data_IF_569161578180
#
_entry.id   IF_569161578180
#
_cell.length_a   1.000
_cell.length_b   1.000
_cell.length_c   1.000
_cell.angle_alpha   90.00
_cell.angle_beta   90.00
_cell.angle_gamma   90.00
#
_symmetry.space_group_name_H-M   'P 1'
#
loop_
_entity.id
_entity.type
_entity.pdbx_description
1 polymer ?
#
# COMPACT_ATOMS: atom_id res chain seq x y z
N UNK A 1 28.64 -16.03 -5.84
CA UNK A 1 29.56 -15.24 -4.74
C UNK A 1 29.07 -13.74 -4.73
N UNK A 2 28.40 -12.94 -3.92
CA UNK A 2 28.54 -12.03 -3.43
C UNK A 2 29.47 -11.03 -3.27
N UNK A 3 29.95 -10.19 -4.62
CA UNK A 3 30.69 -8.89 -4.49
C UNK A 3 30.38 -8.19 -3.28
N UNK A 4 31.20 -7.86 -2.15
CA UNK A 4 30.83 -6.94 -1.34
C UNK A 4 30.96 -5.64 -1.49
N UNK A 5 30.12 -4.97 -2.19
CA UNK A 5 30.66 -4.14 -2.25
C UNK A 5 31.28 -2.40 -1.23
N UNK A 6 32.10 -2.42 -1.63
CA UNK A 6 32.98 -1.52 -0.61
C UNK A 6 32.30 0.09 -0.20
N UNK A 7 33.05 0.24 1.20
CA UNK A 7 32.50 1.77 1.50
C UNK A 7 32.29 2.72 0.91
N UNK A 8 33.12 2.85 -0.01
CA UNK A 8 33.14 4.18 -1.03
C UNK A 8 32.23 3.73 -2.24
N UNK A 9 31.60 2.67 -2.31
CA UNK A 9 30.95 2.50 -3.76
C UNK A 9 29.27 3.11 -3.74
N UNK A 10 28.70 2.30 -2.46
CA UNK A 10 27.18 2.07 -1.92
C UNK A 10 26.94 3.49 -1.72
N UNK A 11 25.99 4.27 -3.00
CA UNK A 11 25.08 5.64 -2.85
C UNK A 11 24.02 6.00 -1.81
N UNK A 12 23.90 4.88 -0.68
CA UNK A 12 23.16 5.03 0.32
C UNK A 12 24.07 5.43 1.41
N UNK A 13 25.38 5.25 1.57
CA UNK A 13 26.23 5.46 2.37
C UNK A 13 26.81 6.61 3.04
N UNK A 14 26.33 7.64 2.02
CA UNK A 14 26.27 9.46 2.28
C UNK A 14 25.04 9.88 2.07
N UNK A 15 24.58 11.03 2.29
CA UNK A 15 24.19 12.41 1.88
C UNK A 15 24.19 12.18 0.09
N UNK A 16 22.81 12.11 -0.71
CA UNK A 16 22.97 12.14 -2.47
C UNK A 16 23.25 13.77 -2.23
N UNK A 17 24.19 13.57 -3.32
CA UNK A 17 24.71 15.16 -3.77
C UNK A 17 23.81 16.01 -4.93
N UNK A 18 22.83 15.19 -5.68
CA UNK A 18 21.79 15.52 -6.43
C UNK A 18 20.86 16.90 -5.71
N UNK A 19 20.33 17.59 -6.64
CA UNK A 19 19.17 18.51 -6.45
C UNK A 19 18.35 17.99 -5.56
N UNK A 20 18.03 18.70 -4.41
CA UNK A 20 17.46 18.52 -3.04
C UNK A 20 17.34 16.99 -2.35
N UNK A 21 18.51 16.51 -2.22
CA UNK A 21 18.94 15.15 -2.26
C UNK A 21 17.89 13.95 -2.87
N UNK A 22 17.43 14.05 -4.19
CA UNK A 22 16.92 13.04 -4.97
C UNK A 22 17.50 12.22 -4.92
N UNK A 23 17.13 10.82 -4.85
CA UNK A 23 17.80 9.35 -5.19
C UNK A 23 18.69 9.34 -6.30
N UNK A 24 19.72 9.34 -6.68
CA UNK A 24 20.52 9.18 -7.91
C UNK A 24 20.42 7.49 -8.68
N UNK A 25 18.94 7.04 -8.93
CA UNK A 25 18.30 6.30 -9.37
C UNK A 25 19.47 5.30 -10.63
N UNK A 26 20.03 6.13 -11.41
CA UNK A 26 21.21 6.05 -12.22
C UNK A 26 22.11 5.12 -11.73
N UNK A 27 22.32 5.43 -10.61
CA UNK A 27 23.75 5.13 -9.29
C UNK A 27 23.04 3.82 -8.84
N UNK A 28 22.09 3.81 -8.44
CA UNK A 28 21.30 2.60 -7.63
C UNK A 28 21.48 1.35 -8.46
N UNK A 29 21.93 0.27 -7.71
CA UNK A 29 21.90 -0.76 -8.42
C UNK A 29 21.16 -2.19 -7.22
N UNK A 30 20.66 -3.20 -7.75
CA UNK A 30 20.28 -3.93 -6.89
C UNK A 30 20.76 -4.27 -5.61
N UNK A 31 22.08 -5.16 -5.78
CA UNK A 31 23.67 -5.41 -4.75
C UNK A 31 23.72 -4.15 -3.96
N UNK A 32 22.75 -3.04 -4.13
CA UNK A 32 23.34 -1.99 -2.88
C UNK A 32 22.62 -2.02 -2.39
N UNK A 33 20.96 -2.73 -1.80
CA UNK A 33 20.58 -2.52 -0.76
C UNK A 33 20.82 -3.62 0.51
N UNK A 34 20.66 -4.66 0.08
CA UNK A 34 21.15 -6.00 1.27
C UNK A 34 22.49 -4.79 2.40
N UNK A 35 23.51 -4.69 1.40
CA UNK A 35 24.98 -4.06 2.24
C UNK A 35 24.64 -2.53 3.03
N UNK A 36 23.49 -2.22 2.51
CA UNK A 36 23.06 -0.57 2.87
C UNK A 36 22.50 -1.03 3.49
N UNK A 37 21.36 -1.97 4.20
CA UNK A 37 20.58 -1.98 5.29
C UNK A 37 20.83 -2.62 6.02
N UNK A 38 21.61 -3.60 5.88
CA UNK A 38 22.92 -3.86 7.09
C UNK A 38 23.64 -3.16 7.72
N UNK A 39 24.19 -1.81 7.00
CA UNK A 39 25.08 -1.12 7.76
C UNK A 39 24.06 0.47 8.32
N UNK A 40 23.06 0.59 7.79
CA UNK A 40 21.95 1.69 8.17
C UNK A 40 21.75 0.69 9.94
N UNK A 41 21.45 -0.66 9.96
CA UNK A 41 20.90 -1.21 11.12
C UNK A 41 21.45 -1.01 12.04
N UNK A 42 23.42 -1.43 11.44
CA UNK A 42 24.21 -1.19 12.71
C UNK A 42 24.12 0.67 13.49
N UNK A 43 24.71 1.34 12.23
CA UNK A 43 24.79 2.63 12.61
C UNK A 43 23.71 3.06 13.45
N UNK A 44 22.22 3.16 13.01
CA UNK A 44 20.90 3.33 13.90
C UNK A 44 20.70 2.72 15.02
N UNK A 45 21.33 1.66 15.15
CA UNK A 45 21.27 1.00 16.60
C UNK A 45 22.60 1.57 17.52
N UNK A 46 23.60 2.25 17.09
CA UNK A 46 24.04 2.83 17.64
C UNK A 46 23.95 4.65 18.02
N UNK A 47 23.33 5.03 17.16
CA UNK A 47 22.63 6.40 17.65
C UNK A 47 21.75 5.96 18.80
N UNK A 48 20.52 4.96 18.65
CA UNK A 48 19.52 4.92 19.66
C UNK A 48 20.63 4.53 21.28
N UNK A 49 21.27 3.43 20.75
CA UNK A 49 22.16 3.11 22.13
C UNK A 49 22.82 4.52 22.50
N UNK A 50 23.55 5.28 21.92
CA UNK A 50 23.66 6.63 22.41
C UNK A 50 22.99 7.29 22.88
N UNK A 51 21.41 7.55 22.62
CA UNK A 51 20.86 8.30 23.44
C UNK A 51 20.08 7.59 24.47
N UNK A 52 19.67 6.15 24.69
CA UNK A 52 19.01 5.74 25.61
C UNK A 52 20.09 5.67 26.74
N UNK A 53 21.56 5.71 26.69
CA UNK A 53 22.77 5.38 27.60
C UNK A 53 23.37 7.16 28.09
N UNK A 54 23.09 8.42 27.40
CA UNK A 54 23.03 9.11 28.05
C UNK A 54 22.76 9.52 29.26
N UNK A 55 23.87 9.99 30.09
CA UNK A 55 24.12 9.96 31.68
C UNK A 55 23.02 11.24 31.93
N UNK A 56 22.84 12.65 30.85
CA UNK A 56 22.24 14.04 31.45
C UNK A 56 20.77 13.57 31.34
N UNK A 57 19.80 13.85 32.35
CA UNK A 57 18.17 14.30 32.22
C UNK A 57 17.71 13.96 31.16
N UNK A 58 16.75 13.62 31.14
CA UNK A 58 16.11 13.64 29.64
C UNK A 58 15.42 14.53 29.28
N UNK A 59 15.74 15.36 27.93
CA UNK A 59 15.02 16.71 27.81
C UNK A 59 14.51 16.45 26.45
N UNK A 60 13.89 17.26 25.58
CA UNK A 60 13.28 17.41 24.64
C UNK A 60 14.60 16.74 23.44
N UNK A 61 15.64 18.00 23.55
CA UNK A 61 16.63 17.94 22.39
C UNK A 61 17.41 16.40 22.48
N UNK A 62 17.51 16.08 23.78
CA UNK A 62 18.41 14.64 23.50
C UNK A 62 17.92 13.23 23.73
N UNK A 63 16.62 13.56 23.77
CA UNK A 63 15.73 12.66 23.60
C UNK A 63 15.04 12.50 22.51
N UNK A 64 14.01 13.32 22.17
CA UNK A 64 12.96 13.23 21.00
C UNK A 64 13.31 13.88 20.05
N UNK A 65 14.01 14.59 19.61
CA UNK A 65 14.79 15.48 18.54
C UNK A 65 16.01 14.54 18.12
N UNK A 66 16.73 14.01 19.35
CA UNK A 66 17.60 13.08 18.83
C UNK A 66 17.11 11.52 18.58
N UNK A 67 16.06 11.26 18.88
CA UNK A 67 15.24 9.90 17.71
C UNK A 67 14.57 10.28 16.56
N UNK A 68 14.47 11.39 16.50
CA UNK A 68 14.12 12.32 15.26
C UNK A 68 14.98 12.27 14.05
N UNK A 69 16.59 12.45 14.10
CA UNK A 69 17.77 12.66 13.48
C UNK A 69 18.01 11.83 13.07
N UNK A 70 17.99 10.29 14.27
CA UNK A 70 18.49 9.16 14.30
C UNK A 70 18.14 8.12 12.50
N UNK A 71 18.77 7.07 12.37
CA UNK A 71 18.64 6.45 11.04
C UNK A 71 18.02 6.99 10.00
N UNK A 72 18.73 8.19 9.60
CA UNK A 72 18.98 8.90 8.47
C UNK A 72 19.18 8.09 7.06
N UNK A 73 20.47 6.91 7.26
CA UNK A 73 20.52 6.05 6.63
C UNK A 73 19.86 5.66 6.03
N UNK A 74 19.21 4.51 7.13
CA UNK A 74 18.05 4.03 7.29
C UNK A 74 17.03 4.17 6.47
N UNK A 75 15.64 5.76 6.75
CA UNK A 75 15.04 6.12 5.99
C UNK A 75 15.46 7.06 4.42
N UNK A 76 16.55 6.59 4.37
CA UNK A 76 17.29 6.41 2.76
C UNK A 76 16.74 5.68 2.13
N UNK A 77 17.82 4.35 2.58
CA UNK A 77 17.44 3.14 1.71
C UNK A 77 16.00 2.49 2.13
N UNK A 78 15.66 3.01 2.97
CA UNK A 78 14.20 2.47 3.05
C UNK A 78 12.77 2.85 1.58
N UNK A 79 13.30 3.97 2.05
CA UNK A 79 12.76 5.10 1.41
C UNK A 79 12.32 4.52 -0.28
N UNK A 80 14.05 4.55 -0.76
CA UNK A 80 13.92 4.27 -2.14
C UNK A 80 13.68 2.72 -2.06
N UNK A 81 13.77 1.55 -1.63
CA UNK A 81 14.02 0.46 -1.63
C UNK A 81 12.20 -0.06 -1.65
N UNK A 82 11.52 0.22 -0.46
CA UNK A 82 9.81 0.34 -0.76
C UNK A 82 9.46 0.62 -1.84
N UNK A 83 9.77 2.07 -2.17
CA UNK A 83 9.06 2.83 -3.43
C UNK A 83 9.32 2.32 -4.79
N UNK A 84 10.35 1.73 -4.75
CA UNK A 84 10.71 0.81 -5.99
C UNK A 84 10.10 -0.82 -5.62
N UNK A 85 9.90 -1.19 -4.57
CA UNK A 85 9.47 -2.96 -4.39
C UNK A 85 7.75 -2.38 -4.97
N UNK A 86 7.48 -1.02 -4.62
CA UNK A 86 5.97 -0.59 -4.76
C UNK A 86 5.39 -0.29 -6.42
N UNK A 87 6.70 0.27 -6.97
CA UNK A 87 5.92 0.87 -8.10
C UNK A 87 6.97 -0.24 -9.25
N UNK A 88 8.18 -0.81 -8.95
CA UNK A 88 8.53 -1.32 -10.20
C UNK A 88 9.52 -2.38 -9.96
N UNK A 89 8.75 -3.40 -8.94
CA UNK A 89 9.26 -4.62 -8.47
C UNK A 89 9.94 -5.40 -9.31
N UNK A 90 10.94 -6.12 -9.23
CA UNK A 90 11.42 -7.40 -9.87
C UNK A 90 11.39 -9.04 -8.81
N UNK A 91 11.60 -9.48 -9.36
CA UNK A 91 11.81 -11.14 -8.55
C UNK A 91 12.54 -11.12 -7.63
N UNK A 92 13.84 -10.61 -7.94
CA UNK A 92 15.25 -10.26 -7.37
C UNK A 92 15.15 -9.29 -5.63
N UNK A 93 14.61 -8.23 -6.22
CA UNK A 93 13.89 -7.18 -4.57
C UNK A 93 12.82 -7.95 -4.07
N UNK A 94 11.59 -8.69 -4.66
CA UNK A 94 11.09 -9.34 -3.80
C UNK A 94 11.48 -10.57 -2.89
N UNK A 95 12.69 -11.19 -3.59
CA UNK A 95 13.22 -12.20 -2.81
C UNK A 95 14.48 -11.49 -1.37
N UNK A 96 15.29 -10.17 -2.08
CA UNK A 96 15.20 -9.15 -0.72
C UNK A 96 14.80 -8.88 0.28
N UNK A 97 13.30 -8.44 -0.28
CA UNK A 97 12.22 -8.14 0.67
C UNK A 97 12.40 -9.34 1.78
N UNK A 98 12.49 -10.57 1.44
CA UNK A 98 11.57 -11.40 2.00
C UNK A 98 12.71 -11.73 2.95
N UNK A 99 14.27 -11.47 2.94
CA UNK A 99 15.18 -11.92 3.51
C UNK A 99 15.36 -10.76 4.46
N UNK A 100 14.95 -9.65 4.18
CA UNK A 100 15.34 -8.38 5.01
C UNK A 100 14.42 -8.01 6.13
N UNK A 101 13.07 -8.45 5.73
CA UNK A 101 11.89 -8.43 6.41
C UNK A 101 11.38 -8.47 8.03
N UNK A 102 11.99 -9.90 8.37
CA UNK A 102 12.51 -10.09 9.82
C UNK A 102 13.88 -10.00 10.43
N UNK A 103 14.52 -9.13 9.97
CA UNK A 103 15.85 -7.91 10.23
C UNK A 103 15.65 -6.53 10.73
N UNK A 104 14.45 -6.16 9.94
CA UNK A 104 13.72 -5.27 10.00
C UNK A 104 12.66 -5.24 11.17
N UNK A 105 11.72 -5.89 11.31
CA UNK A 105 11.46 -6.30 12.14
C UNK A 105 11.95 -6.42 13.22
N UNK A 106 12.65 -7.28 13.34
CA UNK A 106 13.35 -7.29 14.89
C UNK A 106 14.32 -6.06 15.32
N UNK A 107 15.02 -5.31 14.04
CA UNK A 107 15.37 -3.84 14.55
C UNK A 107 14.63 -2.99 15.04
N UNK A 108 13.25 -3.02 14.54
CA UNK A 108 12.21 -2.10 14.60
C UNK A 108 12.12 -2.18 16.15
N UNK A 109 11.79 -3.44 16.90
CA UNK A 109 11.45 -4.21 17.66
C UNK A 109 12.50 -3.99 18.91
N UNK A 110 13.77 -3.97 18.94
CA UNK A 110 14.89 -3.36 19.18
C UNK A 110 14.90 -2.14 19.86
N UNK A 111 14.63 -1.14 19.05
CA UNK A 111 14.16 0.35 19.71
C UNK A 111 13.07 0.93 20.17
N UNK A 112 11.64 0.19 19.34
CA UNK A 112 10.68 0.37 20.30
C UNK A 112 10.52 -0.32 21.58
N UNK A 113 11.05 -1.50 21.75
CA UNK A 113 10.98 -1.95 23.14
C UNK A 113 12.29 -2.07 24.19
N UNK A 114 12.87 -1.36 23.67
CA UNK A 114 14.10 -0.88 24.53
C UNK A 114 13.65 -0.16 26.01
N UNK A 115 13.71 -0.78 26.89
CA UNK A 115 13.36 -0.18 28.40
C UNK A 115 13.99 1.26 28.49
N UNK A 116 15.38 1.26 28.20
CA UNK A 116 16.50 2.96 29.05
C UNK A 116 15.84 3.87 27.84
N UNK A 117 15.58 3.64 26.35
CA UNK A 117 14.96 4.80 25.53
C UNK A 117 13.45 5.33 25.90
N UNK A 118 12.72 4.21 26.43
CA UNK A 118 11.37 4.28 26.98
C UNK A 118 11.52 5.02 27.91
N UNK A 119 12.15 4.57 29.39
CA UNK A 119 12.10 5.66 30.31
C UNK A 119 12.44 7.41 30.11
N UNK A 120 13.69 7.26 29.25
CA UNK A 120 13.98 8.65 28.87
C UNK A 120 12.82 9.78 27.97
N UNK A 121 12.02 8.81 26.72
CA UNK A 121 10.92 9.04 26.52
C UNK A 121 9.66 9.63 27.42
N UNK A 122 9.50 8.43 28.27
CA UNK A 122 8.64 9.01 29.12
C UNK A 122 8.61 10.15 30.16
N UNK A 123 10.08 10.27 30.97
CA UNK A 123 10.27 11.72 31.27
C UNK A 123 10.64 12.53 30.77
N UNK A 124 9.87 12.87 29.10
CA UNK A 124 10.16 13.86 28.60
C UNK A 124 8.58 14.32 28.46
N UNK A 125 7.64 13.07 28.07
CA UNK A 125 6.01 13.08 28.19
C UNK A 125 5.46 13.74 29.25
N UNK A 126 6.07 12.74 30.35
CA UNK A 126 5.75 13.61 32.04
C UNK A 126 5.98 14.85 31.97
N UNK A 127 7.18 15.70 31.58
CA UNK A 127 6.87 17.15 31.94
C UNK A 127 6.71 17.72 30.79
N UNK A 128 6.29 17.36 29.84
CA UNK A 128 5.93 17.93 28.45
C UNK A 128 5.21 19.93 28.27
N UNK A 129 4.48 19.90 29.55
CA UNK A 129 3.68 21.11 29.66
C UNK A 129 4.32 21.89 30.44
N UNK A 130 5.19 21.39 31.22
CA UNK A 130 6.22 22.55 32.35
C UNK A 130 7.71 22.55 31.64
N UNK A 131 8.44 22.16 31.02
CA UNK A 131 9.51 22.31 29.92
C UNK A 131 9.77 22.98 29.41
N UNK A 132 8.31 24.27 28.99
CA UNK A 132 8.44 25.28 28.42
C UNK A 132 8.94 24.99 26.89
N UNK A 133 8.35 23.52 26.34
CA UNK A 133 8.44 23.00 24.37
C UNK A 133 7.46 23.79 24.25
N UNK A 134 7.29 24.16 22.72
CA UNK A 134 6.16 24.45 21.93
C UNK A 134 5.29 23.75 21.53
N UNK A 135 4.35 24.17 21.34
CA UNK A 135 2.91 23.15 20.72
C UNK A 135 3.49 22.21 19.75
N UNK A 136 4.56 22.28 18.82
CA UNK A 136 4.78 21.31 17.69
C UNK A 136 5.67 20.40 18.85
N UNK A 137 6.53 20.45 19.46
CA UNK A 137 7.28 19.67 20.37
C UNK A 137 6.52 19.10 21.54
N UNK A 138 5.45 19.49 22.04
CA UNK A 138 4.81 18.85 22.74
C UNK A 138 4.04 17.56 22.06
N UNK A 139 3.71 18.11 20.82
CA UNK A 139 2.83 17.23 19.92
C UNK A 139 3.52 15.91 19.53
N UNK A 140 4.91 16.03 18.93
CA UNK A 140 6.08 15.47 18.76
C UNK A 140 6.46 14.05 19.62
N UNK A 141 6.36 14.85 20.85
CA UNK A 141 6.84 13.99 22.27
C UNK A 141 5.53 13.27 22.24
N UNK A 142 4.37 13.26 22.42
CA UNK A 142 3.22 12.51 22.56
C UNK A 142 2.74 11.76 21.54
N UNK A 143 3.64 11.75 19.91
CA UNK A 143 4.09 11.03 18.88
C UNK A 143 4.46 10.01 19.41
N UNK A 144 5.96 10.23 19.88
CA UNK A 144 6.74 9.29 20.08
C UNK A 144 6.12 8.46 21.39
N UNK A 145 5.70 8.85 22.40
CA UNK A 145 5.12 8.41 23.62
C UNK A 145 4.05 7.20 22.94
N UNK A 146 3.46 7.60 22.32
CA UNK A 146 2.15 6.79 21.82
C UNK A 146 2.59 5.28 21.06
N UNK A 147 3.82 6.19 20.27
CA UNK A 147 4.45 4.98 18.87
C UNK A 147 4.89 4.07 20.32
N UNK A 148 5.91 4.08 21.14
CA UNK A 148 6.07 3.38 22.19
C UNK A 148 5.39 2.58 22.95
N UNK A 149 4.27 3.26 23.26
CA UNK A 149 3.26 2.21 24.18
C UNK A 149 2.66 1.59 23.19
N UNK A 150 2.48 1.53 22.27
CA UNK A 150 1.20 1.23 20.96
C UNK A 150 2.20 -0.26 20.30
N UNK A 151 3.82 0.38 20.68
CA UNK A 151 4.28 -0.99 20.32
C UNK A 151 4.77 -1.62 21.36
N UNK A 152 3.92 -1.91 22.46
CA UNK A 152 4.27 -2.89 23.55
C UNK A 152 5.56 -2.43 24.86
N UNK A 153 5.84 -0.97 24.42
CA UNK A 153 7.40 -0.82 25.54
C UNK A 153 6.40 -0.90 26.89
N UNK A 154 5.39 -0.42 27.64
CA UNK A 154 4.97 -0.49 28.81
C UNK A 154 4.34 -1.98 28.97
N UNK A 155 4.45 -3.03 28.51
CA UNK A 155 4.68 -4.34 28.68
C UNK A 155 5.49 -5.06 29.88
N UNK A 156 5.17 -6.09 30.49
CA UNK A 156 6.21 -6.56 31.57
C UNK A 156 7.16 -7.40 30.51
N UNK A 157 8.72 -7.88 30.60
CA UNK A 157 9.16 -8.51 29.90
C UNK A 157 8.71 -9.81 29.45
N UNK A 158 8.04 -10.90 29.49
CA UNK A 158 7.56 -11.46 29.29
C UNK A 158 6.69 -10.93 27.96
N UNK A 159 6.00 -10.05 28.18
CA UNK A 159 4.90 -9.86 27.43
C UNK A 159 5.83 -8.96 26.29
N UNK A 160 6.64 -8.14 26.02
CA UNK A 160 7.65 -7.70 25.54
C UNK A 160 8.14 -9.02 24.37
N UNK A 161 8.63 -9.87 24.82
CA UNK A 161 8.82 -11.66 24.08
C UNK A 161 7.94 -11.80 23.21
N UNK A 162 6.62 -11.59 24.46
CA UNK A 162 5.65 -12.47 23.35
C UNK A 162 4.88 -11.21 22.15
N UNK A 163 5.43 -10.09 22.44
CA UNK A 163 4.80 -9.10 21.05
C UNK A 163 6.06 -9.29 20.14
N UNK A 164 7.15 -9.34 20.72
CA UNK A 164 8.36 -9.84 18.97
C UNK A 164 8.12 -10.53 18.77
N UNK A 165 7.17 -11.78 18.91
CA UNK A 165 7.02 -13.11 18.35
C UNK A 165 5.71 -12.92 17.58
N UNK A 166 5.00 -12.16 17.62
CA UNK A 166 3.53 -11.81 17.33
C UNK A 166 3.99 -10.98 16.12
N UNK A 167 4.72 -9.45 16.48
CA UNK A 167 4.74 -8.84 15.51
C UNK A 167 5.76 -9.51 14.27
N UNK A 168 6.80 -10.10 14.29
CA UNK A 168 7.10 -10.96 13.38
C UNK A 168 6.66 -11.49 12.74
N UNK A 169 5.73 -12.39 13.28
CA UNK A 169 4.96 -13.36 12.52
C UNK A 169 3.94 -12.51 11.89
N UNK A 170 3.57 -11.42 12.12
CA UNK A 170 2.43 -10.68 11.62
C UNK A 170 2.76 -9.93 10.13
N UNK A 171 4.47 -9.42 10.44
CA UNK A 171 5.14 -8.82 9.25
C UNK A 171 5.67 -9.98 8.33
N UNK A 172 5.83 -11.44 8.12
CA UNK A 172 6.65 -11.71 7.14
C UNK A 172 4.70 -12.35 6.74
N UNK A 173 3.48 -12.70 7.58
CA UNK A 173 2.38 -13.07 7.02
C UNK A 173 1.69 -11.79 5.98
N UNK A 174 1.93 -10.45 6.50
CA UNK A 174 1.87 -9.49 5.39
C UNK A 174 2.27 -9.35 4.76
N UNK A 175 3.81 -9.49 4.80
CA UNK A 175 4.43 -9.97 3.56
C UNK A 175 4.15 -10.90 1.85
N UNK A 176 4.10 -12.35 2.69
CA UNK A 176 4.18 -13.22 2.10
C UNK A 176 1.85 -12.80 1.15
N UNK A 177 1.27 -12.48 1.93
CA UNK A 177 0.01 -11.64 1.30
C UNK A 177 0.20 -10.72 0.23
N UNK A 178 1.12 -9.77 -0.02
CA UNK A 178 1.36 -8.97 -0.92
C UNK A 178 1.58 -9.70 -2.27
N UNK A 179 3.19 -10.38 -1.46
CA UNK A 179 3.44 -10.89 -2.96
C UNK A 179 2.95 -12.27 -3.39
N UNK A 180 2.05 -12.96 -3.03
CA UNK A 180 1.19 -14.24 -3.34
C UNK A 180 0.08 -13.01 -4.09
N UNK A 181 -0.46 -11.91 -4.02
CA UNK A 181 -1.66 -11.11 -4.68
C UNK A 181 -0.88 -10.68 -6.12
N UNK A 182 0.54 -10.03 -5.57
CA UNK A 182 1.43 -9.51 -7.46
C UNK A 182 1.45 -10.77 -8.21
N UNK A 183 2.26 -11.89 -7.96
CA UNK A 183 2.32 -13.16 -8.49
C UNK A 183 1.15 -13.92 -8.97
N UNK A 184 0.40 -13.76 -8.40
CA UNK A 184 -1.05 -14.10 -9.21
C UNK A 184 -1.82 -13.04 -10.33
N UNK A 185 -1.65 -11.82 -10.13
CA UNK A 185 -2.08 -10.90 -10.79
C UNK A 185 -0.94 -10.97 -12.30
N UNK A 186 0.11 -11.32 -11.69
CA UNK A 186 1.40 -11.46 -13.01
C UNK A 186 1.06 -12.75 -13.85
N UNK A 187 0.63 -13.48 -12.92
CA UNK A 187 0.69 -15.02 -13.85
C UNK A 187 -0.61 -15.17 -14.62
N UNK A 188 -1.49 -14.62 -14.50
CA UNK A 188 -2.84 -14.59 -14.99
C UNK A 188 -2.69 -14.16 -16.64
N UNK A 189 -3.22 -14.69 -17.46
CA UNK A 189 -3.12 -14.45 -18.93
C UNK A 189 -4.09 -15.20 -19.66
N UNK A 190 -5.16 -13.73 -19.98
CA UNK A 190 -6.02 -14.71 -21.29
C UNK A 190 -5.82 -14.07 -22.24
N UNK A 191 -5.16 -15.03 -23.27
CA UNK A 191 -4.31 -14.85 -24.55
C UNK A 191 -6.08 -15.17 -25.51
N UNK A 192 -6.05 -14.28 -26.28
CA UNK A 192 -7.09 -14.19 -27.80
C UNK A 192 -6.54 -14.23 -28.93
N UNK A 193 -7.12 -15.27 -30.00
CA UNK A 193 -6.02 -15.06 -31.09
C UNK A 193 -7.41 -15.08 -32.26
N UNK A 194 -8.66 -15.02 -31.83
CA UNK A 194 -10.07 -15.38 -32.44
C UNK A 194 -10.18 -13.38 -32.80
N UNK A 195 -10.31 -12.91 -33.62
CA UNK A 195 -10.49 -11.46 -33.87
C UNK A 195 -12.59 -11.48 -33.52
N UNK A 196 -12.83 -12.11 -33.84
CA UNK A 196 -14.38 -12.85 -33.28
C UNK A 196 -14.26 -12.57 -31.40
N UNK A 197 -13.54 -13.14 -30.44
CA UNK A 197 -13.46 -12.67 -29.16
C UNK A 197 -13.31 -10.62 -28.71
N UNK A 198 -13.11 -10.14 -30.25
CA UNK A 198 -12.49 -8.87 -29.53
C UNK A 198 -13.71 -7.99 -29.97
N UNK A 199 -15.14 -8.58 -29.64
CA UNK A 199 -16.54 -8.23 -30.47
C UNK A 199 -16.75 -6.98 -28.86
N UNK A 200 -16.77 -5.39 -29.84
CA UNK A 200 -17.21 -4.78 -29.09
C UNK A 200 -16.09 -3.47 -28.11
N UNK A 201 -15.00 -4.50 -27.96
CA UNK A 201 -13.42 -3.75 -27.24
C UNK A 201 -13.07 -2.57 -28.54
N UNK A 202 -12.93 -0.98 -27.70
CA UNK A 202 -12.01 0.42 -28.49
C UNK A 202 -10.79 -0.39 -28.94
N UNK A 203 -10.29 0.30 -30.21
CA UNK A 203 -9.35 0.23 -30.91
C UNK A 203 -8.22 0.61 -29.94
N UNK A 204 -8.27 1.69 -29.24
CA UNK A 204 -6.92 1.85 -28.19
C UNK A 204 -6.88 0.40 -27.01
N UNK A 205 -7.88 -0.49 -26.93
CA UNK A 205 -7.79 -1.48 -26.11
C UNK A 205 -7.47 -2.42 -26.86
N UNK A 206 -8.14 -2.72 -27.95
CA UNK A 206 -7.14 -3.87 -28.67
C UNK A 206 -5.46 -3.64 -29.10
N UNK A 207 -5.09 -2.55 -29.47
CA UNK A 207 -3.70 -2.35 -29.73
C UNK A 207 -2.83 -2.33 -28.68
N UNK A 208 -3.32 -1.57 -27.10
CA UNK A 208 -2.65 -2.26 -25.82
C UNK A 208 -2.47 -3.62 -25.63
N UNK A 209 -3.24 -4.37 -25.79
CA UNK A 209 -3.48 -6.12 -25.69
C UNK A 209 -3.03 -6.53 -26.70
N UNK A 210 -2.57 -6.23 -27.81
CA UNK A 210 -1.59 -6.28 -29.27
C UNK A 210 -0.29 -6.44 -28.55
N UNK A 211 0.33 -5.04 -28.32
CA UNK A 211 1.16 -4.68 -27.83
C UNK A 211 1.92 -5.70 -26.21
N UNK A 212 0.66 -5.62 -25.62
CA UNK A 212 1.55 -6.47 -24.52
C UNK A 212 1.91 -7.88 -25.07
N UNK A 213 1.15 -8.57 -26.09
CA UNK A 213 1.26 -9.97 -26.34
C UNK A 213 2.55 -10.11 -26.93
N UNK A 214 3.02 -9.18 -28.02
CA UNK A 214 4.25 -8.83 -28.46
C UNK A 214 5.02 -8.87 -27.33
N UNK A 215 5.07 -8.12 -26.76
CA UNK A 215 6.16 -7.81 -25.59
C UNK A 215 6.92 -9.08 -24.46
N UNK A 216 5.68 -9.80 -24.87
CA UNK A 216 5.57 -11.23 -24.11
C UNK A 216 5.86 -12.55 -25.13
N UNK A 217 6.01 -12.08 -26.48
CA UNK A 217 6.55 -13.03 -27.50
C UNK A 217 5.24 -13.73 -28.00
N UNK A 218 4.13 -13.58 -27.66
CA UNK A 218 2.84 -14.24 -28.04
C UNK A 218 2.72 -12.98 -29.13
N UNK A 219 1.77 -14.01 -30.20
CA UNK A 219 0.56 -14.06 -31.62
C UNK A 219 -0.71 -12.99 -30.87
N UNK A 220 -1.25 -12.60 -31.14
CA UNK A 220 -2.92 -12.22 -30.65
C UNK A 220 -2.92 -11.27 -29.98
N UNK A 221 -4.35 -10.87 -28.94
CA UNK A 221 -4.08 -10.15 -27.89
C UNK A 221 -4.09 -10.75 -26.56
N UNK A 222 -3.01 -10.22 -25.98
CA UNK A 222 -3.40 -10.30 -24.33
C UNK A 222 -3.58 -9.23 -23.20
N UNK A 223 -4.97 -10.26 -22.67
CA UNK A 223 -5.82 -9.79 -21.53
C UNK A 223 -4.97 -10.17 -20.29
N UNK A 224 -4.61 -8.99 -19.15
CA UNK A 224 -4.53 -9.48 -17.81
C UNK A 224 -5.33 -8.87 -16.54
N UNK A 225 -5.14 -9.07 -15.60
CA UNK A 225 -5.66 -9.00 -14.41
C UNK A 225 -5.27 -7.40 -14.22
N UNK A 226 -4.74 -6.46 -14.88
CA UNK A 226 -3.97 -5.20 -14.66
C UNK A 226 -5.22 -4.22 -14.60
N UNK A 227 -5.64 -2.97 -13.94
CA UNK A 227 -6.66 -2.28 -13.75
C UNK A 227 -6.93 -1.84 -15.43
N UNK A 228 -6.17 -1.04 -15.95
CA UNK A 228 -6.45 -0.71 -17.55
C UNK A 228 -7.46 -1.93 -19.03
N UNK A 229 -6.39 -3.10 -18.28
CA UNK A 229 -6.84 -4.49 -18.94
C UNK A 229 -8.46 -4.91 -18.45
N UNK A 230 -8.31 -5.12 -17.12
CA UNK A 230 -9.46 -5.27 -16.80
C UNK A 230 -10.89 -4.54 -16.97
N UNK A 231 -10.65 -3.24 -16.26
CA UNK A 231 -11.74 -2.49 -16.50
C UNK A 231 -11.89 -2.37 -18.02
N UNK A 232 -11.10 -2.10 -18.80
CA UNK A 232 -11.54 -1.78 -20.16
C UNK A 232 -12.29 -3.11 -21.01
N UNK A 233 -11.73 -4.15 -20.52
CA UNK A 233 -12.40 -5.43 -20.97
C UNK A 233 -14.03 -5.84 -20.28
N UNK A 234 -14.32 -5.52 -19.09
CA UNK A 234 -15.59 -5.72 -18.14
C UNK A 234 -16.59 -4.51 -19.05
N UNK A 235 -16.11 -3.58 -18.68
CA UNK A 235 -16.88 -2.50 -19.90
C UNK A 235 -16.96 -2.82 -20.92
N UNK A 236 -16.36 -2.89 -22.05
CA UNK A 236 -16.79 -2.95 -23.19
C UNK A 236 -16.80 -4.45 -23.92
N UNK A 237 -16.53 -5.21 -23.76
CA UNK A 237 -16.31 -6.46 -24.20
C UNK A 237 -18.14 -7.20 -24.46
N UNK A 238 -18.40 -6.92 -25.77
CA UNK A 238 -19.64 -7.82 -26.03
C UNK A 238 -19.60 -9.30 -25.62
N UNK A 239 -18.06 -9.80 -25.23
CA UNK A 239 -18.26 -11.68 -25.07
C UNK A 239 -18.68 -11.38 -23.30
N UNK A 240 -19.71 -11.95 -22.89
CA UNK A 240 -20.46 -12.28 -21.93
C UNK A 240 -19.74 -13.10 -21.18
N UNK A 241 -19.44 -14.64 -21.79
CA UNK A 241 -18.90 -15.61 -21.49
C UNK A 241 -16.70 -15.29 -21.05
N UNK A 242 -16.48 -14.35 -22.01
CA UNK A 242 -15.12 -13.97 -21.70
C UNK A 242 -14.91 -12.89 -20.96
N UNK A 243 -16.23 -12.17 -20.32
CA UNK A 243 -16.32 -11.32 -19.17
C UNK A 243 -16.24 -11.97 -17.76
N UNK A 244 -17.34 -13.11 -17.89
CA UNK A 244 -17.27 -14.06 -16.50
C UNK A 244 -15.97 -14.77 -16.55
N UNK A 245 -15.26 -15.66 -17.37
CA UNK A 245 -14.45 -15.89 -17.04
C UNK A 245 -13.01 -14.96 -16.45
N UNK A 246 -13.08 -13.45 -17.17
CA UNK A 246 -11.89 -12.63 -16.79
C UNK A 246 -12.44 -12.07 -15.12
N UNK A 247 -13.98 -11.91 -14.91
CA UNK A 247 -14.32 -11.76 -13.44
C UNK A 247 -14.03 -12.66 -12.30
N UNK A 248 -14.20 -14.06 -12.91
CA UNK A 248 -13.98 -14.73 -11.69
C UNK A 248 -11.93 -15.01 -11.75
N UNK A 249 -11.60 -14.54 -12.28
CA UNK A 249 -9.89 -15.21 -12.48
C UNK A 249 -9.54 -13.33 -11.33
N UNK A 250 -10.15 -12.65 -11.56
CA UNK A 250 -9.67 -11.68 -10.53
C UNK A 250 -10.65 -11.47 -8.91
N UNK A 251 -11.85 -12.04 -9.08
CA UNK A 251 -12.69 -11.87 -8.16
C UNK A 251 -11.96 -13.68 -7.57
N UNK A 252 -11.39 -14.17 -7.89
CA UNK A 252 -10.94 -15.84 -7.18
C UNK A 252 -9.73 -15.46 -6.84
N UNK A 253 -8.79 -13.92 -6.73
CA UNK A 253 -7.57 -14.09 -6.96
C UNK A 253 -7.21 -14.27 -5.21
N UNK A 254 -5.96 -15.29 -4.81
CA UNK A 254 -5.95 -15.61 -3.28
C UNK A 254 -6.72 -16.89 -3.16
N UNK A 255 -7.68 -17.51 -3.90
CA UNK A 255 -8.56 -18.61 -3.06
C UNK A 255 -8.89 -19.30 -3.68
N UNK A 256 -7.38 -19.95 -4.98
CA UNK A 256 -7.41 -21.11 -5.50
C UNK A 256 -6.94 -22.15 -5.10
N UNK A 257 -6.55 -22.36 -3.75
CA UNK A 257 -5.67 -23.85 -3.74
C UNK A 257 -4.50 -24.02 -4.55
N UNK A 258 -3.99 -23.32 -4.64
CA UNK A 258 -2.64 -22.62 -5.54
C UNK A 258 -1.25 -22.18 -4.77
N UNK A 259 -0.13 -22.13 -5.29
CA UNK A 259 1.29 -21.45 -4.64
C UNK A 259 0.90 -19.99 -4.39
N UNK A 260 -0.41 -19.26 -4.82
CA UNK A 260 -0.42 -17.61 -4.51
C UNK A 260 -1.79 -17.73 -3.34
N UNK A 261 -2.74 -19.14 -2.80
CA UNK A 261 -3.81 -19.00 -1.73
C UNK A 261 -3.31 -17.77 -0.39
N UNK A 262 -3.97 -17.27 -0.49
CA UNK A 262 -3.69 -16.17 0.86
C UNK A 262 -4.98 -16.58 2.05
N UNK A 263 -5.88 -17.27 1.86
CA UNK A 263 -6.76 -17.54 3.46
C UNK A 263 -6.36 -18.06 4.50
N UNK A 264 -5.33 -18.77 3.85
CA UNK A 264 -4.35 -19.03 5.55
C UNK A 264 -3.55 -17.44 5.92
N UNK A 265 -2.88 -16.84 5.30
CA UNK A 265 -2.61 -15.51 5.31
C UNK A 265 -3.21 -15.03 6.35
N UNK A 266 -4.88 -14.55 5.14
CA UNK A 266 -5.83 -13.72 6.30
C UNK A 266 -6.21 -14.28 7.08
N UNK A 267 -5.95 -15.36 7.82
CA UNK A 267 -6.86 -15.98 9.00
C UNK A 267 -5.68 -15.56 10.23
N UNK A 268 -3.92 -15.90 9.30
CA UNK A 268 -3.60 -15.42 10.25
C UNK A 268 -3.09 -14.32 10.54
N UNK A 269 -3.08 -12.95 9.65
CA UNK A 269 -3.02 -11.89 10.46
C UNK A 269 -4.15 -11.60 11.36
N UNK A 270 -5.45 -11.86 10.50
CA UNK A 270 -6.12 -11.72 11.83
C UNK A 270 -6.14 -11.89 13.37
N UNK A 271 -5.58 -13.28 13.32
CA UNK A 271 -5.23 -13.85 14.48
C UNK A 271 -4.69 -13.51 15.45
N UNK A 272 -3.46 -13.20 14.53
CA UNK A 272 -2.01 -12.69 14.72
C UNK A 272 -2.43 -10.78 15.19
N UNK A 273 -3.13 -10.51 14.83
CA UNK A 273 -3.72 -8.41 15.41
C UNK A 273 -4.98 -9.36 16.48
N UNK A 274 -5.31 -9.80 16.61
CA UNK A 274 -6.10 -9.96 17.79
C UNK A 274 -5.26 -10.29 18.84
N UNK A 275 -4.29 -11.37 18.71
CA UNK A 275 -3.45 -11.72 19.65
C UNK A 275 -2.75 -10.25 20.50
N UNK A 276 -2.00 -9.27 19.47
CA UNK A 276 -1.56 -8.24 19.55
C UNK A 276 -2.46 -7.50 20.70
N UNK A 277 -3.67 -7.22 20.24
CA UNK A 277 -4.41 -6.27 20.57
C UNK A 277 -4.61 -6.81 22.54
N UNK A 278 -5.05 -8.19 22.06
CA UNK A 278 -5.12 -8.86 23.68
C UNK A 278 -3.88 -8.55 24.56
N UNK A 279 -3.02 -8.84 23.92
CA UNK A 279 -1.47 -8.79 24.79
C UNK A 279 -1.75 -7.29 25.04
N UNK A 280 -2.06 -5.93 24.62
CA UNK A 280 -1.57 -4.63 24.59
C UNK A 280 -2.87 -4.38 25.65
N UNK A 281 -3.71 -5.24 25.90
CA UNK A 281 -4.61 -4.81 26.90
C UNK A 281 -6.59 -4.45 26.28
N UNK A 282 -6.10 -4.52 24.85
CA UNK A 282 -7.78 -4.40 24.32
C UNK A 282 -8.07 -5.31 23.71
N UNK A 283 -9.51 -5.28 23.59
CA UNK A 283 -10.71 -6.16 23.45
C UNK A 283 -11.04 -7.22 22.07
N UNK A 284 -10.18 -5.74 21.02
CA UNK A 284 -9.94 -5.87 19.55
C UNK A 284 -8.86 -5.13 18.87
N UNK A 285 -8.83 -5.46 17.95
CA UNK A 285 -7.59 -4.88 17.18
C UNK A 285 -8.65 -3.44 16.58
N UNK A 286 -9.31 -3.29 16.44
CA UNK A 286 -10.32 -1.89 15.91
C UNK A 286 -9.89 -1.42 17.42
N UNK A 287 -10.11 -1.94 18.51
CA UNK A 287 -10.45 -0.59 19.65
C UNK A 287 -8.64 -0.17 19.44
N UNK A 288 -7.67 -1.17 19.62
CA UNK A 288 -5.82 -0.62 19.73
C UNK A 288 -5.71 0.50 18.29
N UNK A 289 -6.13 -0.43 17.25
CA UNK A 289 -5.73 1.17 16.42
C UNK A 289 -6.64 2.08 15.83
N UNK A 290 -7.51 2.03 16.41
CA UNK A 290 -8.53 3.29 16.38
C UNK A 290 -8.45 4.69 17.90
N UNK A 291 -7.85 4.08 18.77
CA UNK A 291 -7.06 4.84 20.15
C UNK A 291 -6.86 6.34 19.50
N UNK A 292 -6.03 6.44 18.87
CA UNK A 292 -5.39 7.08 18.22
C UNK A 292 -5.75 7.93 16.61
N UNK A 293 -7.11 7.86 16.23
CA UNK A 293 -7.82 8.09 14.82
C UNK A 293 -8.58 9.18 15.15
N UNK A 294 -9.07 9.85 14.39
CA UNK A 294 -10.35 10.65 14.44
C UNK A 294 -11.43 10.30 14.58
N UNK A 295 -11.83 8.50 14.34
CA UNK A 295 -12.89 7.96 14.59
C UNK A 295 -13.40 7.16 15.99
N UNK A 296 -12.28 7.62 16.83
CA UNK A 296 -11.63 6.53 17.69
C UNK A 296 -12.00 5.27 18.01
N UNK A 297 -13.40 5.24 17.79
CA UNK A 297 -14.01 3.34 18.36
C UNK A 297 -14.85 2.91 17.25
N UNK A 298 -15.02 1.52 17.29
CA UNK A 298 -15.91 1.09 16.31
C UNK A 298 -16.96 2.08 16.02
N UNK A 299 -18.21 2.15 17.04
CA UNK A 299 -19.28 3.18 16.92
C UNK A 299 -19.20 4.48 16.28
N UNK A 300 -18.18 5.14 16.23
CA UNK A 300 -18.12 6.34 15.24
C UNK A 300 -17.67 6.13 14.08
N UNK A 301 -17.23 4.81 13.64
CA UNK A 301 -16.80 4.03 11.97
C UNK A 301 -18.19 4.00 12.11
N UNK A 302 -18.48 3.03 12.73
CA UNK A 302 -20.27 2.44 11.88
C UNK A 302 -21.17 3.47 11.70
N UNK A 303 -21.55 4.49 13.07
CA UNK A 303 -22.08 5.40 12.76
C UNK A 303 -22.16 6.31 11.78
N UNK A 304 -20.85 6.50 10.91
CA UNK A 304 -20.43 6.65 9.52
C UNK A 304 -21.26 6.40 8.60
N UNK A 305 -20.73 4.20 8.43
CA UNK A 305 -21.10 3.73 7.42
C UNK A 305 -22.50 3.55 7.52
N UNK A 306 -22.97 3.67 8.42
CA UNK A 306 -24.67 3.16 8.64
C UNK A 306 -25.65 4.06 7.95
N UNK A 307 -25.11 5.56 7.88
CA UNK A 307 -25.82 6.59 7.82
C UNK A 307 -25.54 6.50 6.09
N UNK A 308 -24.20 6.33 5.34
CA UNK A 308 -24.04 6.58 4.60
C UNK A 308 -25.02 5.48 3.44
N UNK A 309 -24.84 4.55 4.00
CA UNK A 309 -25.72 3.25 3.69
C UNK A 309 -27.12 3.31 3.75
N UNK A 310 -27.60 4.50 4.71
CA UNK A 310 -29.21 4.66 5.18
C UNK A 310 -29.37 5.72 3.50
N UNK A 311 -28.90 6.57 3.39
CA UNK A 311 -28.67 7.51 2.57
C UNK A 311 -28.77 7.22 0.95
N UNK A 312 -27.52 6.23 0.68
CA UNK A 312 -27.78 5.90 -0.72
C UNK A 312 -28.18 4.20 -1.03
N UNK A 313 -28.67 3.68 -0.33
CA UNK A 313 -29.10 2.46 -0.43
C UNK A 313 -30.29 2.06 -1.46
N UNK A 314 -31.40 3.23 -1.17
CA UNK A 314 -32.48 2.96 -2.10
C UNK A 314 -32.34 3.25 -3.49
N UNK A 315 -31.15 4.46 -3.69
CA UNK A 315 -30.66 4.77 -5.28
C UNK A 315 -29.66 3.88 -5.65
N UNK A 316 -29.05 3.21 -4.97
CA UNK A 316 -27.97 2.25 -5.03
C UNK A 316 -28.87 1.01 -5.76
N UNK A 317 -30.08 0.39 -4.97
CA UNK A 317 -30.75 -0.90 -5.55
C UNK A 317 -31.25 -0.42 -7.39
N UNK A 318 -32.36 1.16 -6.87
CA UNK A 318 -32.63 1.23 -8.35
C UNK A 318 -31.93 1.63 -9.18
N UNK A 319 -30.61 2.05 -9.04
CA UNK A 319 -29.57 2.40 -10.28
C UNK A 319 -29.61 0.43 -10.90
N UNK A 320 -29.41 -0.79 -9.62
CA UNK A 320 -29.28 -1.95 -10.30
C UNK A 320 -30.47 -2.66 -10.79
N UNK A 321 -31.65 -1.77 -10.55
CA UNK A 321 -33.17 -2.71 -11.08
C UNK A 321 -32.97 -1.68 -12.43
N UNK A 322 -32.58 -0.47 -12.54
CA UNK A 322 -32.39 -0.02 -13.91
C UNK A 322 -31.55 -0.53 -14.89
N UNK A 323 -30.48 -0.91 -14.86
CA UNK A 323 -29.46 -1.80 -15.45
C UNK A 323 -30.28 -2.97 -16.14
N UNK A 324 -30.55 -3.88 -14.86
CA UNK A 324 -31.18 -5.03 -15.38
C UNK A 324 -32.42 -5.06 -16.18
N UNK A 325 -33.24 -4.07 -15.78
CA UNK A 325 -34.23 -3.51 -16.70
C UNK A 325 -33.75 -3.40 -18.09
N UNK A 326 -32.65 -2.70 -18.43
CA UNK A 326 -31.89 -2.18 -19.35
C UNK A 326 -31.57 -3.03 -20.16
N UNK A 327 -31.26 -4.20 -19.64
CA UNK A 327 -29.91 -4.92 -20.52
C UNK A 327 -31.55 -6.19 -20.77
N UNK A 328 -32.22 -6.43 -20.10
CA UNK A 328 -33.51 -7.02 -20.44
C UNK A 328 -33.73 -6.62 -21.73
N UNK A 329 -33.94 -5.39 -21.77
CA UNK A 329 -34.66 -4.66 -23.22
C UNK A 329 -34.02 -4.77 -24.81
N UNK A 330 -32.37 -4.54 -23.99
CA UNK A 330 -31.56 -4.49 -25.50
C UNK A 330 -31.04 -5.91 -25.72
N UNK A 331 -31.15 -6.86 -24.77
CA UNK A 331 -31.22 -8.60 -24.89
C UNK A 331 -32.68 -9.35 -25.73
N UNK A 332 -33.72 -8.29 -25.93
CA UNK A 332 -34.95 -8.50 -25.98
C UNK A 332 -35.60 -9.27 -25.05
N UNK A 333 -34.74 -9.95 -24.28
CA UNK A 333 -35.56 -11.32 -22.84
C UNK A 333 -35.11 -11.11 -21.49
N UNK A 334 -35.70 -11.39 -20.63
CA UNK A 334 -35.20 -11.18 -19.58
C UNK A 334 -33.66 -11.62 -19.19
N UNK A 335 -33.42 -10.57 -18.54
CA UNK A 335 -31.69 -10.84 -17.93
C UNK A 335 -32.08 -10.94 -16.72
N UNK A 336 -30.82 -11.43 -15.74
CA UNK A 336 -30.78 -11.92 -14.41
C UNK A 336 -28.96 -10.93 -14.45
N UNK A 337 -29.09 -9.95 -13.97
CA UNK A 337 -27.53 -9.15 -14.15
C UNK A 337 -26.83 -10.10 -12.87
N UNK A 338 -25.66 -10.56 -13.78
CA UNK A 338 -24.02 -11.11 -13.19
C UNK A 338 -23.30 -9.62 -12.68
N UNK A 339 -22.71 -10.15 -11.79
CA UNK A 339 -21.56 -9.23 -11.45
C UNK A 339 -20.19 -8.57 -12.54
N UNK A 340 -19.95 -9.24 -13.38
CA UNK A 340 -19.72 -9.58 -14.29
C UNK A 340 -20.47 -9.25 -16.06
N UNK A 341 -21.58 -8.85 -15.69
CA UNK A 341 -22.24 -8.18 -16.77
C UNK A 341 -22.83 -6.67 -16.02
N UNK A 342 -22.58 -5.90 -14.87
CA UNK A 342 -22.82 -4.70 -14.45
C UNK A 342 -22.19 -3.54 -14.78
N UNK A 343 -20.45 -3.57 -15.14
CA UNK A 343 -20.29 -2.47 -16.35
C UNK A 343 -20.21 -2.42 -17.13
N UNK A 344 -20.51 -3.74 -18.20
CA UNK A 344 -21.21 -3.17 -19.20
C UNK A 344 -22.30 -2.84 -19.52
N UNK A 345 -23.46 -3.16 -18.80
CA UNK A 345 -25.18 -2.61 -19.25
C UNK A 345 -25.00 -1.35 -18.48
N UNK A 346 -24.25 -0.99 -17.78
CA UNK A 346 -24.33 0.38 -16.85
C UNK A 346 -23.70 1.06 -17.63
N UNK A 347 -22.40 1.05 -18.55
CA UNK A 347 -22.11 2.12 -19.10
C UNK A 347 -22.91 2.38 -20.83
N UNK A 348 -23.60 1.12 -21.15
CA UNK A 348 -23.98 1.49 -22.27
C UNK A 348 -25.48 2.02 -21.95
N UNK A 349 -26.23 1.67 -20.70
CA UNK A 349 -27.44 2.86 -20.39
C UNK A 349 -27.08 3.95 -19.95
N UNK A 350 -25.86 4.46 -18.89
CA UNK A 350 -24.81 5.94 -19.39
C UNK A 350 -24.68 6.57 -20.66
N UNK A 351 -24.63 5.93 -21.55
CA UNK A 351 -24.08 6.55 -22.97
C UNK A 351 -25.87 6.41 -23.52
N UNK A 352 -26.63 5.93 -23.18
CA UNK A 352 -28.28 5.33 -23.59
C UNK A 352 -28.78 7.16 -23.21
N UNK A 353 -28.31 7.28 -21.91
CA UNK A 353 -29.07 8.41 -21.32
C UNK A 353 -28.95 10.03 -21.44
N UNK A 354 -27.28 9.72 -21.73
CA UNK A 354 -26.53 11.19 -21.26
C UNK A 354 -25.60 11.23 -23.21
N UNK A 355 -25.77 10.55 -23.63
CA UNK A 355 -25.71 10.36 -25.16
C UNK A 355 -24.02 10.63 -24.70
N UNK A 356 -22.90 10.31 -24.14
CA UNK A 356 -21.82 10.30 -23.51
C UNK A 356 -21.01 9.21 -23.22
N UNK A 357 -20.00 8.70 -23.97
CA UNK A 357 -19.09 7.81 -22.80
C UNK A 357 -17.62 8.08 -23.52
N UNK A 358 -16.89 7.69 -22.47
CA UNK A 358 -15.60 8.14 -22.02
C UNK A 358 -14.68 7.67 -23.73
N UNK A 359 -14.50 6.99 -24.20
CA UNK A 359 -14.05 6.83 -25.78
C UNK A 359 -14.54 8.58 -26.46
N UNK A 360 -15.39 9.09 -26.57
CA UNK A 360 -16.16 10.56 -26.78
C UNK A 360 -15.25 11.05 -26.42
N UNK A 361 -14.83 11.12 -24.84
CA UNK A 361 -13.97 12.11 -24.28
C UNK A 361 -12.83 11.83 -23.91
N UNK A 362 -12.50 10.55 -24.37
CA UNK A 362 -10.52 9.92 -24.11
C UNK A 362 -9.64 10.93 -25.17
N UNK A 363 -10.33 12.07 -26.14
CA UNK A 363 -9.23 12.68 -26.75
C UNK A 363 -9.10 13.85 -25.88
N UNK A 364 -9.55 14.02 -25.30
CA UNK A 364 -9.96 15.61 -24.76
C UNK A 364 -8.78 15.44 -22.66
N UNK A 365 -8.83 14.39 -22.36
CA UNK A 365 -7.90 14.18 -21.47
C UNK A 365 -6.55 13.72 -22.02
N UNK A 366 -6.12 14.29 -22.81
CA UNK A 366 -4.73 13.92 -22.42
C UNK A 366 -3.63 14.32 -21.84
N UNK A 367 -3.04 13.64 -21.31
CA UNK A 367 -1.78 13.61 -20.31
C UNK A 367 -1.21 14.60 -19.92
N UNK A 368 -0.54 15.27 -20.97
CA UNK A 368 0.04 16.37 -21.05
C UNK A 368 -0.82 17.59 -20.55
N UNK A 369 -1.84 17.29 -21.45
CA UNK A 369 -3.21 18.62 -20.96
C UNK A 369 -3.87 18.57 -19.31
N UNK A 370 -3.84 17.09 -18.73
CA UNK A 370 -4.44 17.37 -17.62
C UNK A 370 -2.92 17.76 -16.38
N UNK A 371 -1.83 17.27 -17.13
CA UNK A 371 -1.00 17.67 -15.88
C UNK A 371 -0.92 19.45 -15.81
N UNK A 372 -0.89 20.45 -17.00
CA UNK A 372 -0.65 21.24 -17.62
C UNK A 372 -2.67 21.74 -16.10
N UNK A 373 -3.34 21.25 -16.73
CA UNK A 373 -4.34 21.35 -15.70
C UNK A 373 -4.21 21.45 -14.50
N UNK A 374 -3.76 20.46 -13.77
CA UNK A 374 -3.76 20.20 -12.08
C UNK A 374 -2.68 21.37 -11.76
N UNK A 375 -1.33 21.45 -12.76
CA UNK A 375 -0.57 22.66 -12.26
C UNK A 375 -0.75 23.82 -12.28
N UNK A 376 -1.65 23.74 -13.25
CA UNK A 376 -2.15 25.75 -13.65
C UNK A 376 -3.13 25.54 -12.24
N UNK A 377 -4.09 25.01 -12.11
CA UNK A 377 -4.94 25.13 -10.28
C UNK A 377 -3.77 25.28 -9.17
N UNK A 378 -2.77 24.31 -9.38
CA UNK A 378 -1.48 24.58 -8.25
C UNK A 378 -0.96 26.09 -8.18
N UNK A 379 -0.95 26.80 -9.14
CA UNK A 379 -0.18 27.81 -9.54
C UNK A 379 -1.24 28.95 -9.08
N UNK A 380 -2.36 29.03 -9.35
CA UNK A 380 -3.61 29.48 -9.01
C UNK A 380 -4.26 29.74 -7.62
N UNK A 381 -3.84 28.90 -7.04
CA UNK A 381 -4.56 28.42 -5.52
C UNK A 381 -3.10 29.03 -4.61
N UNK A 382 -1.92 28.47 -4.94
CA UNK A 382 -1.10 28.49 -3.98
C UNK A 382 0.19 29.23 -4.76
N UNK A 383 0.39 30.00 -5.29
CA UNK A 383 1.46 30.48 -6.41
C UNK A 383 2.55 29.81 -6.67
N UNK A 384 2.31 28.51 -6.33
CA UNK A 384 3.34 27.89 -6.69
C UNK A 384 3.63 27.19 -8.39
N UNK A 385 5.15 27.48 -8.50
CA UNK A 385 5.51 26.66 -10.04
C UNK A 385 6.58 25.75 -10.21
N UNK A 386 5.96 25.13 -11.64
CA UNK A 386 6.43 24.37 -11.94
C UNK A 386 7.41 24.10 -13.48
N UNK A 387 8.76 23.74 -12.97
CA UNK A 387 9.73 23.77 -14.26
C UNK A 387 10.36 22.23 -14.88
#
# INVERSE_FOLDING_TARGET
MMTIATAGENPFFKPFATPHGTAPFNEIKIEHYEPAFEKAMVEHQAEIDRIASNPDAATFANTIEAIEYSGEMMSRVSSVFFNLLGSESNDEMMEISQRLSPRLSEHSNNINLNEDLFKRVKAVYDNRHTAGLTQEQIRLTEKYYEGFENSGATLTAKGKEQYRTLSMELSKATLDFGQNNLRETNAYEMLLTDEADLAGLPESLTDAAAAKAKAKGKEGWLFDLSAPSYIGFMKYSSRRDLRQKLYMANATKGVKDGPFDNRENVCKIATLRLQIANLLGYKSYSDYVLKNRMAKNAAGVFGLLDRLADAFGDVARDEVAAVAAYASEAEGKPVEIQPWDWSFYADKLKDNRYGVNDEMTRPYFELENVKKGVFGLATELYGLQFV
#
